data_IF_640964384889
#
_entry.id   IF_640964384889
#
_cell.length_a   1.000
_cell.length_b   1.000
_cell.length_c   1.000
_cell.angle_alpha   90.00
_cell.angle_beta   90.00
_cell.angle_gamma   90.00
#
_symmetry.space_group_name_H-M   'P 1'
#
loop_
_entity.id
_entity.type
_entity.pdbx_description
1 polymer ?
#
# COMPACT_ATOMS: atom_id res chain seq x y z
N UNK A 1 12.10 9.66 2.60
CA UNK A 1 10.34 9.25 2.88
C UNK A 1 10.45 7.35 3.05
N UNK A 2 9.88 7.18 4.06
CA UNK A 2 9.53 5.52 3.72
C UNK A 2 8.55 5.08 3.77
N UNK A 3 8.24 3.50 2.67
CA UNK A 3 7.29 3.29 2.58
C UNK A 3 7.07 1.94 2.55
N UNK A 4 6.16 1.49 3.42
CA UNK A 4 5.71 0.23 3.74
C UNK A 4 4.69 -0.37 2.66
N UNK A 5 5.85 -1.54 2.48
CA UNK A 5 4.32 -2.37 1.09
C UNK A 5 4.59 -3.88 1.95
N UNK A 6 3.07 -4.14 1.56
CA UNK A 6 2.60 -5.33 2.18
C UNK A 6 1.98 -6.19 1.66
N UNK A 7 2.11 -7.48 1.12
CA UNK A 7 1.22 -8.98 0.72
C UNK A 7 1.55 -10.12 0.66
N UNK A 8 0.69 -10.88 1.24
CA UNK A 8 1.23 -12.28 1.03
C UNK A 8 1.77 -12.89 -0.17
N UNK A 9 1.33 -12.13 -1.43
CA UNK A 9 1.48 -12.35 -2.76
C UNK A 9 2.67 -12.41 -2.99
N UNK A 10 3.75 -13.15 -3.11
CA UNK A 10 5.24 -12.92 -3.28
C UNK A 10 5.66 -11.84 -4.52
N UNK A 11 4.77 -12.83 -5.70
CA UNK A 11 4.45 -11.85 -7.43
C UNK A 11 4.33 -10.51 -6.85
N UNK A 12 3.20 -10.09 -6.45
CA UNK A 12 2.54 -8.56 -5.98
C UNK A 12 3.48 -8.05 -5.33
N UNK A 13 3.46 -8.62 -4.22
CA UNK A 13 4.89 -7.61 -3.64
C UNK A 13 6.39 -7.19 -4.42
N UNK A 14 6.83 -8.08 -5.63
CA UNK A 14 7.87 -7.85 -5.80
C UNK A 14 7.56 -6.69 -7.15
N UNK A 15 6.48 -6.74 -7.54
CA UNK A 15 5.81 -6.28 -8.58
C UNK A 15 5.66 -4.96 -8.06
N UNK A 16 5.38 -4.61 -6.86
CA UNK A 16 5.10 -3.41 -6.15
C UNK A 16 6.42 -2.80 -6.00
N UNK A 17 7.48 -3.28 -5.51
CA UNK A 17 8.31 -2.51 -4.69
C UNK A 17 9.24 -2.04 -5.88
N UNK A 18 9.32 -3.03 -7.16
CA UNK A 18 10.13 -2.90 -8.28
C UNK A 18 9.44 -1.14 -8.79
N UNK A 19 8.54 -1.25 -9.30
CA UNK A 19 7.57 -0.22 -9.81
C UNK A 19 7.95 1.21 -8.99
N UNK A 20 7.74 1.11 -7.50
CA UNK A 20 7.98 2.12 -6.42
C UNK A 20 9.48 2.35 -6.74
N UNK A 21 10.60 1.43 -7.04
CA UNK A 21 11.78 1.75 -7.02
C UNK A 21 12.12 2.58 -8.05
N UNK A 22 11.63 2.22 -9.29
CA UNK A 22 11.51 2.87 -9.90
C UNK A 22 10.85 3.95 -10.12
N UNK A 23 9.89 4.42 -9.59
CA UNK A 23 8.86 6.01 -9.57
C UNK A 23 9.76 6.65 -8.46
N UNK A 24 10.22 6.00 -7.14
CA UNK A 24 10.36 6.74 -6.02
C UNK A 24 11.57 6.04 -6.16
N UNK A 25 13.06 6.51 -6.60
CA UNK A 25 14.19 5.53 -6.06
C UNK A 25 15.09 6.02 -4.75
N UNK A 26 14.48 7.52 -4.21
CA UNK A 26 15.57 7.55 -3.07
C UNK A 26 14.79 7.10 -1.84
N UNK A 27 13.87 6.47 -1.60
CA UNK A 27 12.79 5.73 -1.21
C UNK A 27 13.10 4.58 -0.29
N UNK A 28 12.89 4.60 0.68
CA UNK A 28 13.38 3.52 2.06
C UNK A 28 12.23 2.25 1.19
N UNK A 29 11.69 1.34 1.00
CA UNK A 29 11.29 0.44 0.60
C UNK A 29 11.08 -0.79 1.69
N UNK A 30 10.09 -1.03 2.67
CA UNK A 30 10.50 -2.00 3.76
C UNK A 30 9.19 -3.11 3.03
N UNK A 31 9.89 -3.75 2.70
CA UNK A 31 8.96 -5.28 2.31
C UNK A 31 8.51 -5.89 3.86
N UNK A 32 7.02 -6.63 3.59
CA UNK A 32 6.45 -7.19 4.60
C UNK A 32 5.52 -8.31 3.95
N UNK A 33 5.48 -9.70 4.10
CA UNK A 33 4.50 -10.37 3.61
C UNK A 33 3.41 -10.87 4.81
N UNK A 34 3.54 -9.78 6.06
CA UNK A 34 3.00 -10.71 7.23
C UNK A 34 2.51 -9.32 7.83
N UNK A 35 1.28 -9.52 7.65
CA UNK A 35 0.26 -7.96 7.86
C UNK A 35 0.12 -7.74 9.37
N UNK A 36 0.76 -8.67 10.50
CA UNK A 36 0.89 -8.32 11.51
C UNK A 36 1.64 -8.04 12.13
N UNK A 37 3.37 -8.16 11.27
CA UNK A 37 4.86 -8.02 11.21
C UNK A 37 4.72 -6.80 10.91
N UNK A 38 4.03 -6.17 10.17
CA UNK A 38 3.77 -4.76 9.24
C UNK A 38 2.92 -4.32 10.68
N UNK A 39 2.04 -4.08 10.56
CA UNK A 39 1.60 -3.61 11.78
C UNK A 39 3.10 -3.35 13.20
N UNK A 40 3.38 -4.36 13.37
CA UNK A 40 4.30 -4.08 14.65
C UNK A 40 5.59 -3.19 14.39
N UNK A 41 5.91 -3.57 13.05
CA UNK A 41 6.96 -2.21 12.26
C UNK A 41 7.00 -0.99 12.43
N UNK A 42 5.26 -0.91 12.00
CA UNK A 42 4.90 0.67 12.15
C UNK A 42 4.77 1.13 13.59
N UNK A 43 4.72 0.59 14.79
CA UNK A 43 4.61 0.95 15.77
C UNK A 43 6.26 1.36 15.80
N UNK A 44 7.00 1.01 16.12
CA UNK A 44 8.48 1.40 16.26
C UNK A 44 9.08 2.51 15.06
N UNK A 45 8.41 2.30 13.78
CA UNK A 45 9.46 3.17 12.68
C UNK A 45 8.39 4.47 12.16
N UNK A 46 8.96 5.50 11.67
CA UNK A 46 7.87 6.63 10.88
C UNK A 46 7.30 5.82 9.76
N UNK A 47 6.32 5.84 9.30
CA UNK A 47 6.04 5.28 8.06
C UNK A 47 5.25 6.52 7.24
N UNK A 48 5.69 6.89 5.63
CA UNK A 48 5.34 8.22 5.20
C UNK A 48 4.03 8.01 4.39
N UNK A 49 4.45 6.50 3.56
CA UNK A 49 3.53 5.62 2.67
C UNK A 49 3.55 4.46 2.89
N UNK A 50 2.30 3.90 2.76
CA UNK A 50 2.15 2.71 2.70
C UNK A 50 0.98 1.89 1.66
N UNK A 51 1.43 0.78 1.28
CA UNK A 51 0.53 0.10 0.12
C UNK A 51 0.41 -1.80 0.75
N UNK A 52 -0.77 -1.46 0.67
CA UNK A 52 -1.32 -3.27 1.75
C UNK A 52 -2.65 -3.90 0.62
N UNK A 53 -2.28 -5.22 0.09
CA UNK A 53 -2.82 -5.42 -0.41
C UNK A 53 -3.94 -6.27 0.24
N UNK A 54 -5.44 -6.11 -0.31
CA UNK A 54 -6.60 -6.46 0.76
C UNK A 54 -6.55 -7.50 1.17
N UNK A 55 -5.82 -9.09 0.08
CA UNK A 55 -6.05 -10.14 0.86
C UNK A 55 -5.02 -10.86 1.30
N UNK A 56 -4.90 -10.29 2.53
CA UNK A 56 -3.91 -10.71 3.61
C UNK A 56 -4.56 -11.49 4.44
N UNK A 57 -3.75 -12.70 5.06
CA UNK A 57 -4.25 -13.79 5.82
C UNK A 57 -4.21 -12.85 7.29
N UNK A 58 -4.99 -12.96 8.77
CA UNK A 58 -4.80 -12.67 9.87
C UNK A 58 -5.55 -11.23 9.76
N UNK A 59 -5.07 -10.16 9.01
CA UNK A 59 -4.99 -8.84 9.17
C UNK A 59 -5.63 -8.23 7.61
N UNK A 60 -6.68 -8.66 7.39
CA UNK A 60 -6.51 -7.75 5.78
C UNK A 60 -6.34 -6.27 5.62
N UNK A 61 -5.74 -6.09 4.37
CA UNK A 61 -5.32 -4.68 4.21
C UNK A 61 -6.26 -3.49 4.82
N UNK A 62 -7.45 -3.39 4.70
CA UNK A 62 -8.29 -2.28 5.49
C UNK A 62 -7.66 -2.23 6.75
N UNK A 63 -7.93 -3.51 7.46
CA UNK A 63 -8.00 -3.10 8.87
C UNK A 63 -6.20 -2.86 9.43
N UNK A 64 -5.29 -3.38 8.40
CA UNK A 64 -3.75 -3.20 8.72
C UNK A 64 -3.97 -1.30 8.46
N UNK A 65 -4.23 -0.58 7.34
CA UNK A 65 -4.42 0.72 6.91
C UNK A 65 -4.70 1.38 7.96
N UNK A 66 -5.78 0.86 8.76
CA UNK A 66 -6.93 1.39 9.71
C UNK A 66 -5.67 1.22 11.07
N UNK A 67 -5.09 0.45 11.20
CA UNK A 67 -4.06 0.07 12.37
C UNK A 67 -2.81 1.27 12.45
N UNK A 68 -2.74 1.10 11.50
CA UNK A 68 -1.60 1.91 10.91
C UNK A 68 -1.45 3.57 11.16
N UNK A 69 -2.81 4.01 10.18
CA UNK A 69 -3.42 5.26 10.57
C UNK A 69 -3.80 6.06 11.93
N UNK A 70 -3.55 4.73 12.66
CA UNK A 70 -3.93 5.59 14.17
C UNK A 70 -2.01 5.76 14.82
N UNK A 71 -1.35 5.26 14.00
CA UNK A 71 0.10 5.67 14.92
C UNK A 71 0.75 6.89 13.62
N UNK A 72 -0.21 6.84 12.54
CA UNK A 72 0.49 7.60 11.43
C UNK A 72 -0.46 8.16 10.67
N UNK A 73 -1.16 9.25 11.98
CA UNK A 73 -2.34 9.67 10.93
C UNK A 73 -2.14 10.67 9.76
N UNK A 74 -0.98 10.92 9.22
CA UNK A 74 -0.41 11.37 8.30
C UNK A 74 -0.06 10.78 6.60
N UNK A 75 -0.22 9.12 6.62
CA UNK A 75 0.12 8.60 6.52
C UNK A 75 -0.41 8.52 5.36
N UNK A 76 0.05 8.23 3.87
CA UNK A 76 -1.02 7.97 2.48
C UNK A 76 -0.89 6.40 2.45
N UNK A 77 -2.01 6.46 2.12
CA UNK A 77 -2.37 4.82 2.57
C UNK A 77 -3.16 4.69 0.73
N UNK A 78 -2.50 3.33 0.59
CA UNK A 78 -3.53 2.66 -0.62
C UNK A 78 -3.34 1.67 -0.80
N UNK A 79 -4.75 1.15 -1.21
CA UNK A 79 -5.52 -0.82 -1.27
C UNK A 79 -4.89 -1.37 -2.18
N UNK A 80 -4.28 -1.99 -2.56
CA UNK A 80 -4.28 -3.04 -3.63
C UNK A 80 -5.77 -3.91 -3.43
N UNK A 81 -6.33 -4.27 -4.77
CA UNK A 81 -7.48 -4.67 -5.28
C UNK A 81 -7.45 -5.55 -6.25
N UNK A 82 -7.80 -6.96 -5.81
CA UNK A 82 -8.01 -7.74 -7.81
C UNK A 82 -8.92 -7.18 -8.56
N UNK A 83 -8.48 -7.38 -9.73
CA UNK A 83 -9.04 -6.89 -10.99
C UNK A 83 -10.08 -7.08 -11.06
N UNK A 84 -11.20 -6.43 -11.46
CA UNK A 84 -12.63 -6.18 -11.05
C UNK A 84 -13.41 -5.92 -9.72
N UNK A 85 -12.56 -5.79 -9.02
CA UNK A 85 -13.09 -5.61 -7.30
C UNK A 85 -12.95 -4.23 -7.02
N UNK A 86 -12.92 -3.36 -7.40
CA UNK A 86 -12.39 -2.04 -7.29
C UNK A 86 -14.04 -1.48 -6.30
N UNK A 87 -14.96 -1.80 -7.55
CA UNK A 87 -16.47 -1.19 -6.71
C UNK A 87 -16.67 -2.05 -5.13
N UNK A 88 -16.34 -3.17 -5.06
CA UNK A 88 -16.47 -3.93 -3.79
C UNK A 88 -16.32 -3.10 -2.72
N UNK A 89 -15.72 -1.89 -2.07
CA UNK A 89 -15.28 -1.09 -1.51
C UNK A 89 -15.57 0.10 -1.36
N UNK A 90 -17.14 0.38 -2.01
CA UNK A 90 -17.88 1.44 -1.83
C UNK A 90 -17.61 2.50 -0.17
N UNK A 91 -17.51 1.74 0.75
CA UNK A 91 -17.69 2.00 2.06
C UNK A 91 -16.21 2.55 2.31
N UNK A 92 -15.63 2.54 1.80
CA UNK A 92 -14.09 2.69 1.92
C UNK A 92 -13.96 4.70 1.51
N UNK A 93 -13.64 5.96 2.05
CA UNK A 93 -13.63 6.89 2.02
C UNK A 93 -12.51 7.12 1.75
N UNK A 94 -12.15 8.59 0.90
CA UNK A 94 -10.98 9.04 1.26
C UNK A 94 -9.91 9.67 2.60
N UNK A 95 -10.89 9.53 3.70
CA UNK A 95 -10.64 9.60 5.04
C UNK A 95 -9.92 8.45 5.78
N UNK A 96 -10.49 7.29 4.98
CA UNK A 96 -9.92 6.02 5.39
C UNK A 96 -8.34 5.73 4.26
N UNK A 97 -8.24 5.52 3.19
CA UNK A 97 -7.47 5.55 2.11
C UNK A 97 -7.11 6.78 1.05
N UNK A 98 -6.07 6.77 0.68
CA UNK A 98 -5.42 7.59 0.22
C UNK A 98 -6.39 7.29 -1.47
N UNK A 99 -5.87 6.24 -1.78
CA UNK A 99 -6.43 5.55 -3.20
C UNK A 99 -6.64 3.70 -2.91
N UNK A 100 -7.62 3.79 -3.87
CA UNK A 100 -7.44 2.09 -4.89
C UNK A 100 -6.67 2.01 -5.78
N UNK A 101 -5.82 0.83 -5.64
CA UNK A 101 -5.07 0.52 -6.70
C UNK A 101 -5.70 -0.71 -7.40
N UNK A 102 -6.29 -1.16 -8.88
CA UNK A 102 -6.61 -2.01 -9.14
C UNK A 102 -5.43 -3.18 -9.68
N UNK A 103 -5.28 -4.39 -9.63
CA UNK A 103 -4.43 -5.07 -10.61
C UNK A 103 -4.78 -5.38 -12.04
N UNK A 104 -3.68 -5.44 -12.90
CA UNK A 104 -2.81 -6.21 -12.69
C UNK A 104 -1.87 -4.53 -12.24
N UNK A 105 -0.83 -4.45 -11.26
CA UNK A 105 0.41 -3.09 -11.11
C UNK A 105 1.28 -3.30 -12.51
N UNK A 106 1.05 -1.88 -12.45
CA UNK A 106 1.93 -1.37 -13.75
C UNK A 106 2.48 0.15 -13.13
N UNK A 107 3.65 0.16 -13.79
CA UNK A 107 4.75 1.78 -13.42
C UNK A 107 3.52 2.99 -13.96
N UNK A 108 3.10 2.79 -14.59
CA UNK A 108 1.37 3.77 -15.16
C UNK A 108 0.51 3.70 -13.71
N UNK A 109 0.06 2.94 -13.53
CA UNK A 109 -0.72 2.19 -12.42
C UNK A 109 -0.59 2.78 -11.13
N UNK A 110 1.12 2.78 -11.02
CA UNK A 110 1.45 2.86 -9.68
C UNK A 110 1.86 4.98 -9.58
N UNK A 111 1.88 5.49 -10.93
CA UNK A 111 2.26 6.62 -11.14
C UNK A 111 1.09 7.29 -10.98
N UNK A 112 -0.24 6.78 -11.66
CA UNK A 112 -1.83 7.08 -11.71
C UNK A 112 -2.25 7.59 -10.05
N UNK A 113 -1.81 6.06 -9.31
CA UNK A 113 -2.00 6.68 -8.11
C UNK A 113 -1.57 7.63 -7.36
N UNK A 114 0.02 7.99 -7.09
CA UNK A 114 0.66 8.81 -6.30
C UNK A 114 0.23 10.39 -7.34
N UNK A 115 -0.15 9.95 -7.92
CA UNK A 115 -0.48 11.79 -8.71
C UNK A 115 0.70 12.37 -9.52
N UNK A 116 1.95 11.42 -10.11
CA UNK A 116 3.22 11.94 -10.13
C UNK A 116 2.54 12.61 -12.15
N UNK A 117 2.67 14.00 -12.32
CA UNK A 117 3.03 13.88 -13.37
C UNK A 117 3.62 13.96 -14.70
N UNK A 118 4.01 13.38 -15.52
CA UNK A 118 4.84 13.08 -16.01
C UNK A 118 5.19 14.79 -17.15
N UNK A 119 6.33 14.86 -17.40
CA UNK A 119 6.91 16.27 -18.13
C UNK A 119 7.64 15.49 -18.80
#
# INVERSE_FOLDING_TARGET
MTILAVSNNFSLLERLCNGLSSILPDADIIREADSLMAGKYSFNHHIDMMFADVNMKRMCGVELIRFVRQEHPGVLSYLIVPSGEINDFPFLTSDEVTGIIEEPLTKESLEKALDIKRR
#
